data_IF_002685221961
#
_entry.id   IF_002685221961
#
_cell.length_a   1.000
_cell.length_b   1.000
_cell.length_c   1.000
_cell.angle_alpha   90.00
_cell.angle_beta   90.00
_cell.angle_gamma   90.00
#
_symmetry.space_group_name_H-M   'P 1'
#
loop_
_entity.id
_entity.type
_entity.pdbx_description
1 polymer ?
#
# COMPACT_ATOMS: atom_id res chain seq x y z
N UNK A 1 -0.04 7.12 2.95
CA UNK A 1 -0.66 6.01 2.90
C UNK A 1 -1.14 5.30 4.72
N UNK A 2 -2.72 6.04 4.97
CA UNK A 2 -3.28 6.30 6.03
C UNK A 2 -2.72 4.97 6.67
N UNK A 3 -3.18 3.82 5.92
CA UNK A 3 -2.86 2.52 6.94
C UNK A 3 -1.40 2.33 7.28
N UNK A 4 -0.69 3.02 6.87
CA UNK A 4 1.25 2.83 7.27
C UNK A 4 0.90 3.71 8.89
N UNK A 5 0.85 5.07 8.45
CA UNK A 5 0.38 5.82 9.63
C UNK A 5 0.14 5.59 11.02
N UNK A 6 -1.03 4.55 11.01
CA UNK A 6 -1.93 3.74 11.39
C UNK A 6 -1.41 2.49 12.23
N UNK A 7 -0.25 1.80 11.26
CA UNK A 7 0.48 0.59 12.05
C UNK A 7 2.08 1.59 13.07
N UNK A 8 2.31 2.82 12.24
CA UNK A 8 3.29 3.52 12.89
C UNK A 8 3.13 4.41 14.18
N UNK A 9 1.79 4.54 14.09
CA UNK A 9 1.49 5.75 15.74
C UNK A 9 0.41 4.85 16.67
N UNK A 10 -0.33 3.90 16.10
CA UNK A 10 -1.15 3.37 16.88
C UNK A 10 -0.38 1.79 17.69
N UNK A 11 0.54 1.41 17.17
CA UNK A 11 1.00 0.15 18.11
C UNK A 11 2.71 0.51 18.47
N UNK A 12 2.60 -0.01 19.28
CA UNK A 12 3.81 -0.24 20.14
C UNK A 12 5.11 -1.19 19.83
N UNK A 13 6.27 -1.13 20.02
CA UNK A 13 7.13 -2.35 19.37
C UNK A 13 8.29 -1.29 18.19
N UNK A 14 8.65 -2.81 17.89
CA UNK A 14 9.65 -2.30 16.90
C UNK A 14 9.40 -2.58 15.07
N UNK A 15 9.15 -1.01 14.35
CA UNK A 15 9.06 -1.35 12.90
C UNK A 15 9.87 -2.18 11.94
N UNK A 16 8.86 -3.01 11.35
CA UNK A 16 9.50 -4.14 10.45
C UNK A 16 8.77 -4.12 9.08
N UNK A 17 9.75 -3.91 8.25
CA UNK A 17 9.20 -4.29 6.58
C UNK A 17 9.92 -5.25 6.04
N UNK A 18 8.94 -5.83 5.10
CA UNK A 18 9.04 -7.17 4.74
C UNK A 18 9.24 -7.52 3.72
N UNK A 19 10.08 -8.03 2.91
CA UNK A 19 10.06 -8.23 1.59
C UNK A 19 10.22 -10.43 1.08
N UNK A 20 9.03 -10.39 0.46
CA UNK A 20 8.93 -11.57 0.62
C UNK A 20 8.64 -12.11 -1.17
N UNK A 21 9.89 -12.88 -1.82
CA UNK A 21 9.97 -12.97 -3.62
C UNK A 21 9.59 -14.10 -3.95
N UNK A 22 9.54 -14.27 -5.02
CA UNK A 22 8.14 -15.83 -5.62
C UNK A 22 9.96 -16.48 -5.57
N UNK A 23 10.42 -17.84 -5.54
CA UNK A 23 11.36 -18.42 -5.72
C UNK A 23 11.62 -18.93 -7.28
N UNK A 24 10.46 -19.14 -7.68
CA UNK A 24 10.48 -19.78 -9.68
C UNK A 24 10.32 -18.48 -10.44
N UNK A 25 10.99 -18.63 -11.52
CA UNK A 25 11.49 -17.61 -12.61
C UNK A 25 10.61 -18.00 -13.93
N UNK A 26 9.53 -18.41 -14.08
CA UNK A 26 9.04 -18.70 -15.61
C UNK A 26 7.65 -17.96 -15.90
N UNK A 27 7.35 -18.09 -16.97
CA UNK A 27 5.98 -16.72 -16.90
C UNK A 27 4.57 -17.57 -16.62
N UNK A 28 4.48 -18.94 -16.52
CA UNK A 28 3.83 -20.22 -16.12
C UNK A 28 3.55 -19.95 -14.25
N UNK A 29 4.50 -19.91 -13.51
CA UNK A 29 4.83 -19.39 -12.65
C UNK A 29 4.40 -18.10 -11.98
N UNK A 30 4.23 -17.32 -13.16
CA UNK A 30 4.19 -15.92 -12.60
C UNK A 30 2.46 -15.69 -12.48
N UNK A 31 1.55 -16.35 -13.82
CA UNK A 31 0.38 -16.24 -13.77
C UNK A 31 -0.07 -17.21 -12.79
N UNK A 32 0.50 -18.40 -12.72
CA UNK A 32 -0.24 -19.32 -11.58
C UNK A 32 0.00 -18.37 -10.64
N UNK A 33 1.34 -17.60 -9.79
CA UNK A 33 1.25 -16.79 -8.59
C UNK A 33 0.53 -15.85 -8.40
N UNK A 34 0.02 -14.97 -9.24
CA UNK A 34 -0.88 -13.82 -9.78
C UNK A 34 -2.55 -14.26 -9.78
N UNK A 35 -2.89 -15.52 -9.92
CA UNK A 35 -4.29 -15.89 -9.92
C UNK A 35 -4.47 -16.35 -8.43
N UNK A 36 -3.45 -16.77 -7.80
CA UNK A 36 -3.37 -17.53 -6.39
C UNK A 36 -3.24 -16.18 -5.26
N UNK A 37 -3.45 -14.97 -5.79
CA UNK A 37 -2.43 -14.23 -4.68
C UNK A 37 -3.76 -13.71 -3.97
N UNK A 38 -4.93 -13.74 -3.76
CA UNK A 38 -5.60 -13.48 -2.95
C UNK A 38 -5.68 -15.01 -1.73
N UNK A 39 -5.76 -16.28 -2.17
CA UNK A 39 -5.17 -16.94 -1.60
C UNK A 39 -4.03 -16.39 -0.33
N UNK A 40 -2.92 -16.53 -1.21
CA UNK A 40 -1.96 -16.04 -0.67
C UNK A 40 -1.66 -14.97 -0.01
N UNK A 41 -2.27 -14.19 -0.03
CA UNK A 41 -2.77 -12.99 0.90
C UNK A 41 -3.47 -13.73 2.17
N UNK A 42 -4.34 -14.29 2.20
CA UNK A 42 -5.40 -15.00 2.79
C UNK A 42 -4.54 -15.74 3.96
N UNK A 43 -3.75 -16.44 3.15
CA UNK A 43 -2.41 -17.28 4.23
C UNK A 43 -1.45 -16.66 5.37
N UNK A 44 -1.27 -15.33 4.60
CA UNK A 44 -0.21 -14.76 5.41
C UNK A 44 -0.47 -13.77 6.42
N UNK A 45 -1.82 -13.24 6.13
CA UNK A 45 -2.56 -12.53 7.02
C UNK A 45 -2.82 -13.06 8.32
N UNK A 46 -3.46 -14.37 7.86
CA UNK A 46 -3.34 -15.19 9.03
C UNK A 46 -2.76 -15.58 10.17
N UNK A 47 -1.55 -15.98 9.46
CA UNK A 47 -0.32 -16.36 10.02
C UNK A 47 0.46 -14.62 11.04
N UNK A 48 0.13 -13.64 10.18
CA UNK A 48 1.03 -12.24 10.98
C UNK A 48 -0.09 -12.01 12.27
N UNK A 49 -1.65 -12.16 11.57
CA UNK A 49 -2.20 -11.92 13.27
C UNK A 49 -1.79 -12.04 14.67
N UNK A 50 -1.55 -13.08 14.78
CA UNK A 50 -0.39 -13.67 15.95
C UNK A 50 0.85 -13.58 16.09
N UNK A 51 1.46 -12.46 15.14
CA UNK A 51 2.62 -12.39 14.88
C UNK A 51 3.20 -11.01 15.50
N UNK A 52 2.01 -10.17 15.51
CA UNK A 52 2.25 -8.78 15.07
C UNK A 52 1.24 -8.00 16.46
N UNK A 53 1.89 -6.71 16.64
CA UNK A 53 1.17 -5.82 17.50
C UNK A 53 0.38 -5.81 17.09
N UNK A 54 -1.08 -5.96 17.65
CA UNK A 54 -2.39 -5.52 17.37
C UNK A 54 -2.93 -5.65 16.60
N UNK A 55 -2.33 -6.83 15.75
CA UNK A 55 -3.01 -7.53 14.70
C UNK A 55 -2.72 -6.47 13.68
N UNK A 56 -2.05 -5.49 13.03
CA UNK A 56 -1.94 -4.10 12.73
C UNK A 56 -0.46 -4.18 11.93
N UNK A 57 -1.07 -4.26 10.43
CA UNK A 57 -0.28 -4.68 9.59
C UNK A 57 -0.63 -4.20 8.01
N UNK A 58 0.10 -3.78 7.32
CA UNK A 58 -0.90 -3.33 5.74
C UNK A 58 0.84 -4.21 4.83
N UNK A 59 0.17 -4.45 3.40
CA UNK A 59 1.16 -5.00 2.74
C UNK A 59 0.49 -4.32 1.33
N UNK A 60 1.76 -4.70 0.20
CA UNK A 60 1.77 -4.03 -1.00
C UNK A 60 2.46 -5.30 -1.99
N UNK A 61 2.08 -4.83 -3.12
CA UNK A 61 2.55 -5.73 -4.04
C UNK A 61 3.79 -5.10 -4.95
N UNK A 62 3.93 -5.59 -5.55
CA UNK A 62 5.48 -4.66 -6.18
C UNK A 62 5.67 -5.39 -8.01
N UNK A 63 5.73 -5.41 -8.75
CA UNK A 63 6.66 -5.78 -9.81
C UNK A 63 7.98 -5.69 -9.72
N UNK A 64 9.08 -6.94 -9.67
CA UNK A 64 10.44 -7.18 -10.22
C UNK A 64 10.42 -6.74 -11.42
N UNK A 65 11.67 -5.96 -11.47
CA UNK A 65 12.38 -5.96 -13.31
C UNK A 65 12.30 -7.29 -13.87
N UNK A 66 11.84 -8.49 -13.16
CA UNK A 66 11.89 -9.87 -14.15
C UNK A 66 10.26 -9.86 -14.56
N UNK A 67 9.45 -9.43 -14.03
CA UNK A 67 8.00 -9.63 -13.83
C UNK A 67 7.31 -10.11 -12.78
N UNK A 68 8.08 -10.85 -12.31
CA UNK A 68 7.57 -11.56 -10.26
C UNK A 68 7.34 -10.67 -9.85
N UNK A 69 6.06 -11.02 -8.58
CA UNK A 69 5.42 -10.08 -8.05
C UNK A 69 6.10 -10.83 -6.91
N UNK A 70 6.27 -8.78 -6.36
CA UNK A 70 7.03 -9.46 -4.57
C UNK A 70 6.22 -8.87 -3.74
N UNK A 71 5.62 -9.07 -2.76
CA UNK A 71 4.91 -9.02 -1.58
C UNK A 71 5.73 -8.16 -0.48
N UNK A 72 5.20 -7.34 -0.33
CA UNK A 72 5.83 -6.35 0.90
C UNK A 72 4.83 -5.96 2.28
N UNK A 73 5.14 -6.17 3.52
CA UNK A 73 4.47 -6.19 4.52
C UNK A 73 5.15 -4.93 5.37
N UNK A 74 4.55 -3.88 5.88
CA UNK A 74 4.52 -3.12 6.99
C UNK A 74 3.99 -3.65 8.45
N UNK A 75 4.67 -3.68 9.37
CA UNK A 75 3.84 -3.91 11.00
C UNK A 75 5.32 -3.60 11.75
N UNK A 76 4.59 -3.47 13.42
CA UNK A 76 5.56 -3.79 14.21
C UNK A 76 5.07 -4.96 14.79
N UNK A 77 6.40 -5.94 15.88
CA UNK A 77 6.69 -6.64 16.42
C UNK A 77 6.82 -6.43 17.89
N UNK A 78 6.10 -7.23 18.89
CA UNK A 78 6.62 -6.82 20.15
C UNK A 78 7.98 -6.96 20.41
N UNK A 79 8.44 -6.43 21.82
CA UNK A 79 9.30 -6.16 21.78
C UNK A 79 10.11 -7.50 22.56
N UNK A 80 11.27 -7.86 22.55
CA UNK A 80 11.65 -9.06 22.79
C UNK A 80 11.80 -10.63 21.91
N UNK A 81 11.29 -9.86 20.69
CA UNK A 81 11.01 -10.73 19.51
C UNK A 81 11.96 -10.55 18.46
N UNK A 82 13.22 -11.37 18.09
CA UNK A 82 14.48 -11.59 17.90
C UNK A 82 14.12 -11.66 15.94
N UNK A 83 14.27 -11.16 15.34
CA UNK A 83 14.89 -11.04 14.09
C UNK A 83 14.99 -12.26 13.36
N UNK A 84 16.04 -12.67 14.24
CA UNK A 84 16.32 -14.13 13.32
C UNK A 84 15.34 -15.24 13.60
N UNK A 85 15.15 -15.63 15.03
CA UNK A 85 13.57 -16.28 15.21
C UNK A 85 11.85 -15.82 13.75
N UNK A 86 11.56 -14.89 13.80
CA UNK A 86 10.93 -14.37 13.12
C UNK A 86 11.14 -14.36 11.70
N UNK A 87 12.29 -13.98 11.36
CA UNK A 87 12.70 -14.21 9.76
C UNK A 87 13.40 -15.83 9.80
N UNK A 88 13.32 -16.81 10.59
CA UNK A 88 13.11 -18.63 10.51
C UNK A 88 11.63 -18.76 10.03
N UNK A 89 10.59 -18.47 10.98
CA UNK A 89 9.48 -18.70 10.97
C UNK A 89 8.73 -18.39 9.53
N UNK A 90 9.02 -16.91 9.56
CA UNK A 90 8.09 -16.42 8.15
C UNK A 90 8.54 -17.14 7.14
N UNK A 91 10.07 -17.43 6.63
CA UNK A 91 10.77 -18.54 6.01
C UNK A 91 10.13 -19.47 5.22
N UNK A 92 10.01 -20.11 6.78
CA UNK A 92 9.03 -21.46 6.77
C UNK A 92 7.33 -21.24 6.51
N UNK A 93 6.92 -20.30 7.27
CA UNK A 93 5.44 -19.86 6.19
C UNK A 93 5.37 -19.34 4.97
N UNK A 94 6.35 -18.79 4.46
CA UNK A 94 6.21 -18.46 3.17
C UNK A 94 6.33 -19.69 1.83
N UNK A 95 7.03 -20.48 2.48
CA UNK A 95 7.67 -21.58 1.71
C UNK A 95 6.39 -22.32 1.73
N UNK A 96 5.47 -22.43 2.77
CA UNK A 96 4.67 -23.40 3.08
C UNK A 96 3.10 -22.80 2.12
N UNK A 97 3.14 -21.92 1.72
CA UNK A 97 2.07 -21.11 1.49
C UNK A 97 1.99 -21.43 -0.43
N UNK A 98 3.88 -21.19 -0.68
CA UNK A 98 3.86 -21.29 -1.72
C UNK A 98 4.28 -23.34 -2.34
N UNK A 99 4.33 -23.88 -1.73
CA UNK A 99 4.13 -25.47 -1.75
C UNK A 99 2.54 -25.56 -1.92
N UNK A 100 1.80 -24.78 -0.93
CA UNK A 100 0.14 -25.11 -1.17
C UNK A 100 -0.47 -24.69 -2.37
N UNK A 101 0.05 -24.01 -3.01
CA UNK A 101 -0.46 -23.19 -3.90
C UNK A 101 -0.13 -24.42 -5.64
N UNK A 102 1.40 -24.64 -4.98
CA UNK A 102 1.78 -25.46 -6.36
C UNK A 102 1.28 -27.07 -6.16
N UNK A 103 0.69 -27.25 -5.30
CA UNK A 103 0.24 -28.51 -4.87
C UNK A 103 -1.42 -28.32 -5.66
N UNK A 104 -2.05 -27.51 -5.47
CA UNK A 104 -3.56 -27.10 -5.91
C UNK A 104 -3.53 -27.11 -7.38
N UNK A 105 -2.74 -25.94 -8.16
CA UNK A 105 -2.54 -25.57 -9.19
C UNK A 105 -1.54 -26.98 -10.16
N UNK A 106 -1.30 -27.46 -9.46
CA UNK A 106 -0.15 -28.26 -10.03
C UNK A 106 1.12 -27.67 -10.75
N UNK A 107 1.65 -26.27 -10.60
CA UNK A 107 2.65 -25.63 -11.24
C UNK A 107 3.75 -25.83 -9.99
N UNK A 108 4.79 -25.51 -10.49
CA UNK A 108 6.06 -25.72 -9.57
C UNK A 108 6.08 -24.57 -9.34
N UNK A 109 5.64 -23.56 -8.19
CA UNK A 109 6.44 -22.33 -7.95
C UNK A 109 7.63 -22.01 -7.68
N UNK A 110 8.13 -23.34 -7.66
CA UNK A 110 9.78 -22.99 -7.02
C UNK A 110 10.61 -23.71 -8.92
N UNK A 111 10.15 -23.38 -10.02
CA UNK A 111 10.58 -23.74 -11.29
C UNK A 111 11.50 -22.61 -11.32
N UNK A 112 12.72 -23.21 -11.65
CA UNK A 112 13.99 -22.32 -12.45
C UNK A 112 14.00 -22.15 -14.30
N UNK A 113 14.18 -21.20 -14.55
CA UNK A 113 14.27 -20.57 -16.00
C UNK A 113 15.09 -21.54 -17.25
N UNK A 114 16.34 -21.76 -16.18
CA UNK A 114 16.93 -22.38 -16.84
C UNK A 114 16.46 -24.38 -16.78
N UNK A 115 15.57 -24.56 -15.91
CA UNK A 115 15.00 -26.18 -15.98
C UNK A 115 15.29 -26.29 -14.67
N UNK A 116 14.99 -27.37 -14.03
CA UNK A 116 15.12 -28.09 -12.67
C UNK A 116 14.00 -26.79 -11.20
N UNK A 117 14.20 -27.23 -10.36
CA UNK A 117 13.42 -26.57 -8.93
C UNK A 117 14.12 -26.19 -7.82
N UNK A 118 14.02 -25.12 -7.01
CA UNK A 118 14.14 -24.78 -6.00
C UNK A 118 13.35 -25.29 -5.18
N UNK A 119 12.55 -26.63 -5.23
CA UNK A 119 11.00 -26.78 -4.11
C UNK A 119 11.82 -27.97 -3.25
N UNK A 120 13.06 -28.04 -3.54
CA UNK A 120 13.53 -29.22 -1.68
C UNK A 120 14.52 -28.14 -1.30
N UNK A 121 14.97 -26.71 -1.51
CA UNK A 121 15.57 -25.94 -1.10
C UNK A 121 14.68 -24.63 -0.05
N UNK A 122 14.75 -25.14 1.03
CA UNK A 122 13.95 -24.58 1.89
C UNK A 122 14.48 -22.73 1.88
N UNK A 123 16.36 -22.61 1.76
CA UNK A 123 16.94 -21.03 1.85
C UNK A 123 16.28 -20.57 0.66
N UNK A 124 15.94 -20.89 -0.22
CA UNK A 124 15.73 -20.48 -1.58
C UNK A 124 14.44 -19.25 -1.89
N UNK A 125 13.53 -19.46 -1.38
CA UNK A 125 12.39 -18.00 -0.62
C UNK A 125 13.03 -17.28 -0.40
N UNK A 126 13.08 -16.25 -1.06
CA UNK A 126 14.10 -14.98 -0.89
C UNK A 126 13.40 -14.39 0.26
N UNK A 127 13.30 -13.86 1.34
CA UNK A 127 13.29 -13.07 2.29
C UNK A 127 14.11 -12.36 2.77
N UNK A 128 13.40 -10.80 2.96
CA UNK A 128 14.31 -10.16 3.38
C UNK A 128 13.50 -8.77 4.94
N UNK A 129 14.00 -8.70 5.82
CA UNK A 129 13.84 -8.06 6.96
C UNK A 129 14.45 -6.95 7.55
N UNK A 130 13.66 -5.57 7.15
CA UNK A 130 14.40 -4.47 7.51
C UNK A 130 13.44 -3.64 8.71
N UNK A 131 14.34 -3.69 9.45
CA UNK A 131 13.96 -2.69 11.37
C UNK A 131 13.60 -1.21 10.27
N UNK A 132 12.68 -0.63 10.48
CA UNK A 132 12.15 0.75 10.32
C UNK A 132 12.17 1.29 11.65
N UNK A 133 12.64 2.63 11.55
CA UNK A 133 12.87 3.49 12.74
C UNK A 133 11.93 4.53 12.75
N UNK A 134 11.20 5.38 12.01
CA UNK A 134 10.32 6.12 11.33
C UNK A 134 10.12 6.07 10.12
N UNK A 135 8.94 6.79 9.79
CA UNK A 135 8.25 7.48 8.10
C UNK A 135 7.82 5.98 7.84
N UNK A 136 7.41 5.40 8.19
CA UNK A 136 6.85 4.32 7.35
C UNK A 136 5.64 4.29 6.60
N UNK A 137 5.11 5.28 6.32
CA UNK A 137 3.96 5.40 5.34
C UNK A 137 4.94 5.96 4.04
N UNK A 138 5.62 6.83 4.29
CA UNK A 138 6.95 7.45 3.10
C UNK A 138 7.10 5.86 2.32
N UNK A 139 8.28 5.54 4.09
CA UNK A 139 8.58 4.12 3.24
C UNK A 139 7.58 3.18 2.11
N UNK A 140 6.18 2.73 2.73
CA UNK A 140 5.92 1.95 2.18
C UNK A 140 5.20 2.84 0.61
N UNK A 141 5.18 4.36 0.36
CA UNK A 141 4.60 4.29 -0.78
C UNK A 141 5.52 4.59 -1.99
N UNK A 142 6.60 4.75 -1.56
CA UNK A 142 7.64 4.00 -2.58
C UNK A 142 7.52 2.92 -3.62
N UNK A 143 6.74 1.84 -2.58
CA UNK A 143 6.66 0.24 -3.30
C UNK A 143 5.35 0.64 -4.37
N UNK A 144 4.51 1.27 -3.30
CA UNK A 144 3.03 1.27 -4.06
C UNK A 144 2.99 2.40 -5.08
N UNK A 145 3.77 3.08 -5.44
CA UNK A 145 4.12 4.06 -6.67
C UNK A 145 4.88 2.88 -7.82
N UNK A 146 5.33 2.30 -7.29
CA UNK A 146 5.86 1.09 -8.46
C UNK A 146 5.26 -0.11 -9.05
N UNK A 147 3.85 0.03 -8.34
CA UNK A 147 3.33 -0.81 -9.11
C UNK A 147 2.55 -0.41 -9.89
N UNK A 148 2.35 0.79 -9.71
CA UNK A 148 1.25 1.42 -11.12
C UNK A 148 2.61 1.73 -12.36
N UNK A 149 3.77 2.37 -12.30
CA UNK A 149 4.76 2.52 -13.11
C UNK A 149 5.26 1.47 -13.97
N UNK A 150 4.92 0.14 -13.58
CA UNK A 150 5.35 -1.19 -14.23
C UNK A 150 3.72 -1.65 -15.00
N UNK A 151 2.91 -0.98 -15.00
CA UNK A 151 1.55 -1.82 -15.78
C UNK A 151 2.12 -0.85 -16.75
N UNK A 152 1.77 -2.37 -18.03
CA UNK A 152 1.91 -2.27 -19.52
C UNK A 152 2.86 -3.83 -20.09
N UNK A 153 3.62 -3.76 -19.09
CA UNK A 153 4.96 -4.76 -19.65
C UNK A 153 4.73 -6.08 -19.15
N UNK A 154 3.57 -6.20 -17.65
CA UNK A 154 3.63 -7.76 -17.22
C UNK A 154 2.20 -7.68 -17.12
N UNK A 155 0.82 -7.00 -17.46
CA UNK A 155 -0.57 -6.57 -17.37
C UNK A 155 -1.24 -8.03 -17.28
N UNK A 156 -0.69 -9.30 -17.49
CA UNK A 156 -1.00 -10.51 -17.74
C UNK A 156 -0.91 -11.00 -16.21
N UNK A 157 0.09 -10.73 -15.19
CA UNK A 157 0.40 -11.10 -14.32
C UNK A 157 0.48 -10.10 -12.90
N UNK A 158 -1.37 -9.75 -13.06
CA UNK A 158 -1.48 -8.84 -11.78
C UNK A 158 -2.41 -9.21 -10.98
N UNK A 159 -1.91 -8.98 -9.91
CA UNK A 159 -2.44 -9.63 -8.58
C UNK A 159 -4.06 -9.12 -8.30
N UNK A 160 -4.70 -9.93 -7.74
CA UNK A 160 -6.34 -9.63 -7.34
C UNK A 160 -6.33 -7.79 -6.79
N UNK A 161 -5.62 -7.60 -6.05
CA UNK A 161 -5.63 -6.27 -5.22
C UNK A 161 -3.90 -6.21 -4.92
N UNK A 162 -3.92 -4.71 -4.97
CA UNK A 162 -2.27 -4.35 -5.12
C UNK A 162 -1.99 -4.19 -3.84
N UNK A 163 -2.60 -3.70 -3.00
CA UNK A 163 -2.44 -3.30 -1.75
C UNK A 163 -3.83 -3.76 -0.62
N UNK A 164 -3.51 -3.80 0.56
CA UNK A 164 -4.18 -3.97 1.63
C UNK A 164 -3.98 -3.88 2.86
N UNK A 165 -4.56 -3.90 4.36
CA UNK A 165 -4.25 -3.76 5.14
C UNK A 165 -5.18 -4.74 6.14
N UNK A 166 -4.95 -5.16 7.60
CA UNK A 166 -5.58 -5.58 8.42
C UNK A 166 -6.77 -4.92 8.65
N UNK A 167 -8.15 -5.51 9.28
CA UNK A 167 -9.28 -5.17 9.44
C UNK A 167 -8.85 -4.19 10.60
N UNK A 168 -8.09 -4.46 11.85
CA UNK A 168 -7.86 -3.55 12.29
C UNK A 168 -7.33 -2.42 12.07
N UNK A 169 -6.32 -2.38 11.43
CA UNK A 169 -5.78 -0.76 10.72
C UNK A 169 -6.67 -0.25 10.19
N UNK A 170 -7.68 -1.07 9.05
CA UNK A 170 -8.62 -0.37 8.46
C UNK A 170 -9.74 0.44 9.48
N UNK A 171 -10.02 0.02 10.33
CA UNK A 171 -11.06 0.55 11.34
C UNK A 171 -10.63 1.73 11.99
N UNK A 172 -9.20 1.76 12.74
CA UNK A 172 -8.82 3.06 13.30
C UNK A 172 -8.82 4.39 11.82
N UNK A 173 -8.01 3.52 10.63
CA UNK A 173 -7.62 4.53 9.10
C UNK A 173 -9.12 5.05 9.15
N UNK A 174 -10.80 4.57 9.24
CA UNK A 174 -11.73 5.10 9.27
C UNK A 174 -12.06 6.03 10.43
N UNK A 175 -11.93 5.57 11.82
CA UNK A 175 -12.48 6.39 12.96
C UNK A 175 -11.06 7.65 12.64
N UNK A 176 -10.30 7.55 12.56
CA UNK A 176 -8.98 9.08 12.29
C UNK A 176 -9.59 9.45 11.00
N UNK A 177 -10.38 8.92 9.96
CA UNK A 177 -10.34 10.09 8.93
C UNK A 177 -11.71 10.90 8.88
N UNK A 178 -11.39 12.70 8.59
CA UNK A 178 -12.83 13.17 8.94
C UNK A 178 -13.26 12.88 7.19
N UNK A 179 -14.30 12.95 7.18
CA UNK A 179 -14.98 12.66 6.03
C UNK A 179 -15.91 13.70 5.90
N UNK A 180 -16.12 14.60 5.22
CA UNK A 180 -16.96 16.25 4.94
C UNK A 180 -17.45 16.28 4.02
N UNK A 181 -18.89 16.40 3.80
CA UNK A 181 -19.13 16.42 2.23
C UNK A 181 -19.77 18.36 2.54
N UNK A 182 -18.43 18.53 1.38
CA UNK A 182 -18.80 20.24 1.50
C UNK A 182 -20.03 20.59 0.00
N UNK A 183 -20.51 21.60 0.47
CA UNK A 183 -21.94 21.39 -0.85
C UNK A 183 -21.14 23.03 -1.42
N UNK A 184 -20.90 22.50 -2.98
CA UNK A 184 -20.67 23.42 -3.75
C UNK A 184 -21.77 23.92 -4.52
N UNK A 185 -22.41 25.28 -3.97
CA UNK A 185 -23.29 26.75 -4.08
C UNK A 185 -23.24 26.88 -5.25
N UNK A 186 -22.36 26.59 -6.63
CA UNK A 186 -21.87 26.69 -7.79
C UNK A 186 -20.89 26.10 -8.11
N UNK A 187 -21.02 25.11 -8.82
CA UNK A 187 -19.85 24.46 -9.21
C UNK A 187 -19.79 24.87 -11.07
N UNK A 188 -19.87 26.39 -11.39
CA UNK A 188 -19.94 26.97 -12.46
C UNK A 188 -18.92 26.17 -13.26
N UNK A 189 -18.89 25.60 -14.54
CA UNK A 189 -17.84 25.02 -15.29
C UNK A 189 -16.92 26.36 -15.35
N UNK A 190 -16.03 26.03 -15.35
CA UNK A 190 -14.46 27.30 -15.13
C UNK A 190 -14.23 27.52 -13.83
N UNK A 191 -13.13 28.46 -14.20
CA UNK A 191 -12.02 29.01 -12.83
C UNK A 191 -12.76 29.26 -11.74
N UNK A 192 -14.16 29.74 -11.47
CA UNK A 192 -14.73 30.49 -10.59
C UNK A 192 -15.45 29.18 -9.22
N UNK A 193 -15.73 28.27 -10.26
CA UNK A 193 -16.06 27.03 -9.35
C UNK A 193 -15.31 26.48 -8.88
N UNK A 194 -13.95 26.06 -9.51
CA UNK A 194 -12.66 25.78 -8.61
C UNK A 194 -12.48 26.75 -7.75
N UNK A 195 -12.37 28.12 -7.63
CA UNK A 195 -12.03 28.71 -6.37
C UNK A 195 -12.83 28.81 -5.21
N UNK A 196 -14.32 29.08 -5.71
CA UNK A 196 -15.82 28.55 -4.38
C UNK A 196 -15.09 26.90 -3.99
N UNK A 197 -14.41 26.01 -4.84
CA UNK A 197 -14.20 24.87 -4.23
C UNK A 197 -13.19 24.72 -3.30
N UNK A 198 -11.90 25.59 -3.61
CA UNK A 198 -10.93 26.15 -3.23
C UNK A 198 -10.48 26.80 -1.75
N UNK A 199 -11.95 27.59 -1.93
CA UNK A 199 -12.17 28.39 -0.39
C UNK A 199 -12.40 27.27 0.37
N UNK A 200 -13.63 26.73 0.29
CA UNK A 200 -14.89 25.73 0.64
C UNK A 200 -13.61 24.50 1.53
N UNK A 201 -12.48 23.95 1.09
CA UNK A 201 -11.78 23.36 1.31
C UNK A 201 -10.72 23.68 2.37
N UNK A 202 -10.71 25.44 2.08
CA UNK A 202 -9.97 26.09 3.16
C UNK A 202 -10.41 26.33 4.26
N UNK A 203 -11.60 26.41 4.21
CA UNK A 203 -12.36 26.87 5.40
C UNK A 203 -12.90 26.03 6.16
N UNK A 204 -13.29 24.40 5.35
CA UNK A 204 -12.99 23.12 5.79
C UNK A 204 -11.48 23.03 6.73
N UNK A 205 -10.87 22.96 6.10
CA UNK A 205 -9.14 22.91 6.61
C UNK A 205 -9.21 23.55 7.90
N UNK A 206 -9.16 24.72 7.87
CA UNK A 206 -9.27 25.93 9.34
C UNK A 206 -10.37 25.45 10.41
N UNK A 207 -11.69 25.04 10.10
CA UNK A 207 -12.60 24.76 10.36
C UNK A 207 -12.37 23.39 11.80
N UNK A 208 -11.81 22.20 10.90
CA UNK A 208 -10.85 21.18 11.32
C UNK A 208 -9.53 21.30 11.87
N UNK A 209 -9.20 22.52 11.85
CA UNK A 209 -8.32 22.90 12.40
C UNK A 209 -6.53 21.64 12.10
N UNK A 210 -7.16 21.53 10.82
CA UNK A 210 -5.76 21.29 10.32
C UNK A 210 -4.42 22.06 9.95
N UNK A 211 -4.02 22.37 10.80
CA UNK A 211 -2.70 23.03 11.15
C UNK A 211 -1.79 22.50 10.59
N UNK A 212 -2.04 22.99 8.90
CA UNK A 212 -0.57 22.52 7.67
C UNK A 212 0.51 23.90 8.32
N UNK A 213 1.86 23.36 8.26
CA UNK A 213 3.30 23.89 8.15
C UNK A 213 4.90 23.06 8.94
N UNK A 214 5.27 22.98 7.87
CA UNK A 214 6.50 22.59 8.36
C UNK A 214 7.38 23.63 8.79
N UNK A 215 8.30 23.47 9.92
CA UNK A 215 9.58 22.66 9.63
C UNK A 215 9.82 21.36 10.75
N UNK A 216 9.69 20.72 10.24
CA UNK A 216 9.71 19.08 11.56
C UNK A 216 8.89 18.00 11.25
N UNK A 217 8.09 18.04 11.23
CA UNK A 217 7.40 16.88 11.22
C UNK A 217 5.17 17.04 11.53
N UNK A 218 4.74 15.46 10.46
CA UNK A 218 3.55 15.70 10.96
C UNK A 218 2.61 16.74 9.56
N UNK A 219 2.55 16.07 8.26
CA UNK A 219 1.93 16.67 7.55
C UNK A 219 0.11 15.63 7.27
N UNK A 220 -0.84 16.30 7.62
CA UNK A 220 -2.10 16.32 7.37
C UNK A 220 -2.33 16.39 5.89
N UNK A 221 -2.69 15.20 5.40
CA UNK A 221 -3.22 14.67 4.05
C UNK A 221 -4.68 14.71 3.80
N UNK A 222 -4.92 15.84 2.97
CA UNK A 222 -6.22 15.64 2.20
C UNK A 222 -6.50 14.82 1.61
N UNK A 223 -7.45 13.82 1.48
CA UNK A 223 -7.37 13.43 -0.02
C UNK A 223 -9.29 13.98 -0.70
N UNK A 224 -9.50 14.29 -1.36
CA UNK A 224 -10.21 15.31 -2.40
C UNK A 224 -10.69 13.92 -3.48
N UNK A 225 -11.58 13.77 -3.36
CA UNK A 225 -12.55 12.87 -4.17
C UNK A 225 -13.34 13.96 -5.42
N UNK A 226 -12.73 13.51 -6.79
CA UNK A 226 -12.85 14.36 -7.82
C UNK A 226 -13.81 13.93 -8.75
N UNK A 227 -14.67 14.08 -9.45
CA UNK A 227 -15.24 13.72 -10.73
C UNK A 227 -14.26 13.14 -11.89
N UNK A 228 -14.36 12.05 -12.71
CA UNK A 228 -13.50 11.74 -13.44
C UNK A 228 -13.07 12.66 -14.37
N UNK A 229 -11.80 12.86 -14.79
CA UNK A 229 -11.16 13.74 -15.99
C UNK A 229 -10.66 15.29 -15.60
N UNK A 230 -11.48 15.44 -14.32
CA UNK A 230 -10.98 16.75 -13.35
C UNK A 230 -9.64 17.01 -12.62
N UNK A 231 -9.39 15.46 -12.28
CA UNK A 231 -7.92 15.70 -11.53
C UNK A 231 -7.08 16.24 -11.95
N UNK A 232 -6.64 16.03 -12.99
CA UNK A 232 -5.43 16.78 -13.89
C UNK A 232 -5.54 18.67 -13.67
N UNK A 233 -6.61 19.03 -14.29
CA UNK A 233 -7.09 20.31 -14.11
C UNK A 233 -7.14 20.78 -12.53
N UNK A 234 -7.82 19.85 -11.93
CA UNK A 234 -7.83 20.26 -10.43
C UNK A 234 -5.98 20.39 -9.45
N UNK A 235 -5.04 19.59 -10.28
CA UNK A 235 -3.77 19.69 -9.76
C UNK A 235 -3.19 20.65 -9.97
N UNK A 236 -3.24 20.43 -11.45
CA UNK A 236 -2.54 22.20 -12.14
C UNK A 236 -3.13 23.74 -11.62
N UNK A 237 -4.55 23.46 -11.17
CA UNK A 237 -4.36 24.84 -10.15
C UNK A 237 -4.32 24.90 -9.45
N UNK A 238 -4.09 23.51 -8.22
CA UNK A 238 -3.33 23.86 -7.04
C UNK A 238 -2.03 24.09 -6.92
N UNK A 239 -0.75 23.95 -8.10
CA UNK A 239 0.03 23.94 -8.47
C UNK A 239 0.34 25.39 -8.49
N UNK A 240 -0.56 26.24 -9.31
CA UNK A 240 -0.39 28.11 -9.75
C UNK A 240 -0.73 28.42 -8.67
N UNK A 241 -2.07 28.05 -7.97
CA UNK A 241 -2.38 28.81 -6.94
C UNK A 241 -1.11 28.36 -5.67
N UNK A 242 -0.21 27.61 -5.40
CA UNK A 242 0.69 27.52 -4.40
C UNK A 242 1.76 27.91 -5.04
N UNK A 243 2.43 28.54 -6.74
CA UNK A 243 3.27 29.53 -6.83
C UNK A 243 3.03 30.82 -6.50
N UNK A 244 1.63 31.40 -6.69
CA UNK A 244 1.30 32.72 -5.49
C UNK A 244 0.70 32.78 -4.66
N UNK A 245 1.36 31.78 -4.08
CA UNK A 245 1.15 31.81 -2.45
C UNK A 245 -0.23 32.33 -1.63
N UNK A 246 -0.99 32.11 -2.72
CA UNK A 246 -2.16 32.08 -2.02
C UNK A 246 -2.79 31.01 -1.52
N UNK A 247 -2.17 30.09 -1.33
CA UNK A 247 -2.38 28.00 -0.99
C UNK A 247 -1.24 28.14 0.28
N UNK A 248 -1.56 27.71 1.56
CA UNK A 248 -0.24 27.06 2.25
C UNK A 248 0.02 25.64 1.73
N UNK A 249 0.80 24.88 1.84
CA UNK A 249 1.03 23.57 0.83
C UNK A 249 0.26 22.45 1.68
N UNK A 250 -0.88 22.51 1.85
CA UNK A 250 -1.71 21.38 1.89
C UNK A 250 -1.45 19.79 0.86
N UNK A 251 -1.11 19.01 1.63
CA UNK A 251 -1.16 17.84 0.96
C UNK A 251 -2.04 17.43 0.65
N UNK A 252 -2.89 17.58 -0.91
CA UNK A 252 -3.59 17.57 -1.38
C UNK A 252 -3.37 16.17 -2.53
N UNK A 253 -3.78 14.81 -1.92
CA UNK A 253 -3.86 13.70 -2.45
C UNK A 253 -5.71 13.84 -3.40
N UNK A 254 -5.45 13.90 -4.68
CA UNK A 254 -6.54 14.24 -5.43
C UNK A 254 -7.02 12.53 -5.91
N UNK A 255 -8.07 11.95 -5.69
CA UNK A 255 -8.60 11.02 -6.25
C UNK A 255 -9.62 10.62 -6.96
N UNK A 256 -9.05 10.28 -8.09
CA UNK A 256 -10.39 10.61 -9.20
C UNK A 256 -11.13 9.48 -8.84
N UNK A 257 -12.74 9.89 -9.12
CA UNK A 257 -13.71 8.90 -9.21
C UNK A 257 -14.05 7.36 -10.02
N UNK A 258 -12.83 7.21 -10.42
CA UNK A 258 -12.97 6.11 -11.11
C UNK A 258 -11.47 5.00 -10.32
N UNK A 259 -10.91 5.09 -9.45
CA UNK A 259 -10.17 4.11 -8.53
C UNK A 259 -10.79 3.53 -7.41
N UNK A 260 -11.56 3.97 -6.54
CA UNK A 260 -12.54 3.59 -5.72
C UNK A 260 -12.83 2.47 -6.19
N UNK A 261 -13.26 1.91 -7.06
CA UNK A 261 -14.11 0.38 -7.53
C UNK A 261 -13.13 -0.70 -7.66
N UNK A 262 -11.97 -0.49 -7.10
CA UNK A 262 -10.69 -1.99 -7.68
C UNK A 262 -10.28 -2.02 -6.62
N UNK A 263 -11.33 -1.58 -4.83
CA UNK A 263 -10.88 -2.69 -3.87
C UNK A 263 -12.71 -2.67 -3.30
N UNK A 264 -12.67 -4.44 -3.35
CA UNK A 264 -14.37 -5.11 -3.76
C UNK A 264 -15.22 -4.93 -3.03
N UNK A 265 -16.70 -5.41 -3.16
CA UNK A 265 -17.02 -6.02 -1.39
C UNK A 265 -16.10 -6.89 -1.15
#
# INVERSE_FOLDING_TARGET
MDAAHIVETSAKGRGVFVTLTLAGNTPEVFRCFSAATGYVVDRMNRWLRYKVVDSLFMYVFEFQKRGALHMHYLFRLPDGVKNREFTRELRSQWRKVLLDVSAESHVDLFRKKDGGTWRHRADKPRIQVKNLSRTYAQYISKYASKAESKSGSFDQFTPRRWWGCSREARALVREARLEAIIPTTSISTGFQGMISLLLNLGDAAITHKFSGGFPGEEADCLSVIVPRGSARSLAACFVEFFANGDLMPLQCALVSLNECNKAPP
#
